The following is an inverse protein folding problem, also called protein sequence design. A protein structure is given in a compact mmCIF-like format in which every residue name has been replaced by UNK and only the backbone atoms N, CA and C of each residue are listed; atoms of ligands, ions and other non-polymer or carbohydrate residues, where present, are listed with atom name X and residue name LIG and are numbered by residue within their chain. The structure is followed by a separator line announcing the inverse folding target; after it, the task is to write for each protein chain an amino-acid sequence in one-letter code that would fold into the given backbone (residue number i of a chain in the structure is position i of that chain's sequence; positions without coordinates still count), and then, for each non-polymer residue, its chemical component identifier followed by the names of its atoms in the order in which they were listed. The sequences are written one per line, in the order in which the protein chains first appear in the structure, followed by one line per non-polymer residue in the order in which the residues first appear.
data_IF_310138024995
#
_entry.id   IF_310138024995
#
_cell.length_a   1.000
_cell.length_b   1.000
_cell.length_c   1.000
_cell.angle_alpha   90.00
_cell.angle_beta   90.00
_cell.angle_gamma   90.00
#
_symmetry.space_group_name_H-M   'P 1'
#
loop_
_entity.id
_entity.type
_entity.pdbx_description
1 polymer ?
#
# COMPACT_ATOMS: atom_id res chain seq x y z
N UNK A 1 -8.13 -15.60 33.47
CA UNK A 1 -7.37 -16.66 34.89
C UNK A 1 -6.01 -16.77 33.19
N UNK A 2 -4.45 -16.89 34.51
CA UNK A 2 -3.35 -17.46 34.03
C UNK A 2 -2.98 -18.70 33.70
N UNK A 3 -2.99 -19.34 32.44
CA UNK A 3 -2.58 -20.50 32.37
C UNK A 3 -4.11 -21.79 32.49
N UNK A 4 -5.36 -21.23 32.40
CA UNK A 4 -6.27 -21.86 32.36
C UNK A 4 -6.74 -21.52 30.33
N UNK A 5 -7.64 -22.63 30.08
CA UNK A 5 -8.06 -22.47 28.85
C UNK A 5 -9.44 -21.88 29.11
N UNK A 6 -9.56 -20.65 29.13
CA UNK A 6 -11.04 -20.09 29.52
C UNK A 6 -11.76 -19.70 28.13
N UNK A 7 -12.89 -19.96 27.90
CA UNK A 7 -13.42 -19.35 26.64
C UNK A 7 -13.49 -18.02 26.26
N UNK A 8 -12.52 -17.79 24.96
CA UNK A 8 -11.98 -16.32 24.46
C UNK A 8 -13.73 -15.55 24.26
N UNK A 9 -13.26 -14.46 25.09
CA UNK A 9 -14.15 -13.25 24.79
C UNK A 9 -14.32 -12.87 23.28
N UNK A 10 -15.65 -12.84 23.14
CA UNK A 10 -16.21 -12.77 21.37
C UNK A 10 -16.08 -14.28 20.56
N UNK A 11 -15.73 -15.10 21.24
CA UNK A 11 -15.97 -16.59 20.54
C UNK A 11 -17.54 -17.08 20.40
N UNK A 12 -18.62 -16.41 21.33
CA UNK A 12 -19.57 -16.85 20.62
C UNK A 12 -20.48 -16.28 19.54
N UNK A 13 -19.98 -15.06 19.44
CA UNK A 13 -20.48 -14.49 18.49
C UNK A 13 -19.94 -14.78 17.51
N UNK A 14 -18.81 -15.10 16.86
CA UNK A 14 -17.84 -15.47 15.52
C UNK A 14 -18.64 -16.76 15.27
N UNK A 15 -18.68 -17.89 16.38
CA UNK A 15 -19.25 -19.09 15.69
C UNK A 15 -20.72 -19.26 15.66
N UNK A 16 -21.41 -18.40 16.09
CA UNK A 16 -22.70 -17.87 15.48
C UNK A 16 -23.07 -17.27 14.09
N UNK A 17 -21.84 -16.60 13.80
CA UNK A 17 -21.76 -15.63 12.67
C UNK A 17 -22.49 -14.56 12.87
N UNK A 18 -22.50 -13.94 13.87
CA UNK A 18 -23.38 -12.61 14.44
C UNK A 18 -22.08 -11.62 14.99
N UNK A 19 -21.27 -11.66 15.03
CA UNK A 19 -20.27 -11.42 15.06
C UNK A 19 -19.64 -10.35 13.85
N UNK A 20 -20.19 -8.68 13.91
CA UNK A 20 -19.97 -7.83 12.41
C UNK A 20 -18.21 -7.55 12.08
N UNK A 21 -17.57 -7.91 10.90
CA UNK A 21 -16.52 -7.63 10.71
C UNK A 21 -16.62 -6.51 9.91
N UNK A 22 -15.90 -5.85 9.44
CA UNK A 22 -15.58 -4.50 8.28
C UNK A 22 -16.49 -4.64 7.06
N UNK A 23 -16.66 -5.67 6.80
CA UNK A 23 -17.62 -5.53 5.48
C UNK A 23 -19.24 -5.87 5.32
N UNK A 24 -19.23 -6.24 7.13
CA UNK A 24 -20.65 -6.49 7.61
C UNK A 24 -21.79 -5.50 7.77
N UNK A 25 -20.72 -4.60 8.09
CA UNK A 25 -21.70 -2.93 8.63
C UNK A 25 -22.32 -1.56 7.71
N UNK A 26 -22.44 -2.43 6.54
CA UNK A 26 -23.15 -1.28 5.44
C UNK A 26 -24.78 -1.27 6.19
N UNK A 27 -25.05 0.10 5.53
CA UNK A 27 -26.72 0.58 5.65
C UNK A 27 -27.22 1.27 4.26
N UNK A 28 -28.83 0.99 4.71
CA UNK A 28 -28.89 1.78 3.29
C UNK A 28 -29.11 3.66 3.77
N UNK A 29 -28.39 3.44 2.18
CA UNK A 29 -27.72 5.14 2.11
C UNK A 29 -26.51 5.41 2.02
N UNK A 30 -25.24 4.08 3.01
CA UNK A 30 -24.33 4.36 2.27
C UNK A 30 -23.67 4.61 1.45
N UNK A 31 -22.49 5.10 0.73
CA UNK A 31 -22.25 5.75 -0.36
C UNK A 31 -20.77 4.93 -0.67
N UNK A 32 -20.72 4.22 -1.47
CA UNK A 32 -19.37 3.06 -1.63
C UNK A 32 -18.54 3.71 -2.44
N UNK A 33 -16.92 3.30 -2.14
CA UNK A 33 -15.68 4.00 -2.24
C UNK A 33 -15.13 3.12 -3.26
N UNK A 34 -14.27 3.43 -4.73
CA UNK A 34 -13.58 2.45 -5.36
C UNK A 34 -12.45 3.36 -5.85
N UNK A 35 -11.43 2.88 -5.89
CA UNK A 35 -9.96 2.75 -6.30
C UNK A 35 -9.83 2.85 -7.65
N UNK A 36 -9.07 3.80 -8.54
CA UNK A 36 -8.49 3.80 -9.67
C UNK A 36 -7.07 3.40 -9.21
N UNK A 37 -6.06 2.07 -9.79
CA UNK A 37 -5.63 1.75 -9.37
C UNK A 37 -4.26 1.36 -10.65
N UNK A 38 -3.02 2.12 -10.56
CA UNK A 38 -2.32 2.41 -11.66
C UNK A 38 -1.77 0.62 -12.40
N UNK A 39 -2.18 0.15 -13.42
CA UNK A 39 -1.79 -1.27 -14.05
C UNK A 39 -0.22 -1.36 -14.32
N UNK A 40 0.47 -0.18 -14.41
CA UNK A 40 1.29 -0.38 -14.76
C UNK A 40 2.75 0.80 -14.19
N UNK A 41 3.71 -0.17 -13.69
CA UNK A 41 4.79 0.49 -12.79
C UNK A 41 6.23 0.58 -13.35
N UNK A 42 7.08 1.06 -12.98
CA UNK A 42 7.11 2.59 -12.41
C UNK A 42 6.77 3.78 -13.52
N UNK A 43 5.97 4.58 -14.08
CA UNK A 43 5.28 5.40 -15.28
C UNK A 43 5.27 6.71 -14.65
N UNK A 44 5.25 7.81 -15.49
CA UNK A 44 4.88 9.23 -15.11
C UNK A 44 3.45 9.40 -15.73
N UNK A 45 2.46 9.91 -14.91
CA UNK A 45 1.01 9.93 -15.07
C UNK A 45 1.05 11.11 -15.81
N UNK A 46 0.97 11.16 -17.69
CA UNK A 46 1.05 12.05 -18.70
C UNK A 46 -0.26 12.44 -19.08
N UNK A 47 -1.69 11.53 -18.30
CA UNK A 47 -3.03 12.13 -18.62
C UNK A 47 -3.83 11.57 -17.45
N UNK A 48 -4.56 12.18 -16.73
CA UNK A 48 -5.86 11.71 -15.90
C UNK A 48 -6.85 13.06 -15.98
N UNK A 49 -8.11 12.30 -16.63
CA UNK A 49 -9.26 12.92 -16.51
C UNK A 49 -10.44 11.98 -15.81
N UNK A 50 -11.37 13.00 -15.39
CA UNK A 50 -11.95 12.60 -14.35
C UNK A 50 -13.67 12.84 -14.51
N UNK A 51 -13.20 13.58 -15.81
CA UNK A 51 -14.85 14.72 -15.41
C UNK A 51 -15.74 13.80 -16.12
N UNK A 52 -15.61 13.08 -17.15
CA UNK A 52 -16.82 12.10 -17.80
C UNK A 52 -17.36 11.31 -16.52
N UNK A 53 -16.42 10.31 -15.64
CA UNK A 53 -16.94 9.67 -14.28
C UNK A 53 -17.46 10.31 -13.53
N UNK A 54 -16.89 11.83 -13.73
CA UNK A 54 -17.96 12.64 -12.21
C UNK A 54 -18.94 13.33 -13.11
N UNK A 55 -19.38 12.76 -14.06
CA UNK A 55 -20.74 13.18 -14.74
C UNK A 55 -21.60 11.89 -14.89
N UNK A 56 -21.03 10.45 -14.67
CA UNK A 56 -22.42 9.66 -14.82
C UNK A 56 -23.07 9.99 -13.66
N UNK A 57 -24.54 8.89 -13.96
CA UNK A 57 -25.82 8.86 -12.50
C UNK A 57 -25.12 8.28 -11.46
N UNK A 58 -25.21 8.49 -10.46
CA UNK A 58 -25.01 8.00 -9.29
C UNK A 58 -24.02 8.02 -9.01
N UNK A 59 -22.69 8.92 -9.51
CA UNK A 59 -21.44 9.77 -8.99
C UNK A 59 -21.66 10.49 -8.64
N UNK A 60 -21.27 10.26 -6.74
CA UNK A 60 -21.49 11.60 -6.38
C UNK A 60 -19.91 12.54 -6.00
N UNK A 61 -18.88 12.05 -6.30
CA UNK A 61 -17.52 12.89 -6.63
C UNK A 61 -16.61 12.07 -7.01
N UNK A 62 -15.49 12.10 -7.81
CA UNK A 62 -13.94 11.73 -7.99
C UNK A 62 -13.31 12.36 -7.26
N UNK A 63 -12.52 11.80 -6.77
CA UNK A 63 -11.14 12.90 -6.25
C UNK A 63 -9.78 12.31 -6.47
N UNK A 64 -8.77 13.36 -6.82
CA UNK A 64 -7.66 13.13 -7.20
C UNK A 64 -6.68 13.49 -5.66
N UNK A 65 -5.72 13.71 -6.42
CA UNK A 65 -4.23 14.32 -5.62
C UNK A 65 -4.67 15.32 -5.18
N UNK A 66 -4.98 16.43 -6.26
CA UNK A 66 -5.17 17.69 -6.21
C UNK A 66 -6.24 17.91 -4.89
N UNK A 67 -7.46 17.20 -4.07
CA UNK A 67 -8.30 17.52 -3.93
C UNK A 67 -7.89 17.15 -2.19
N UNK A 68 -6.68 16.95 -2.10
CA UNK A 68 -6.14 16.35 -0.73
C UNK A 68 -5.84 17.91 0.22
N UNK A 69 -6.66 18.04 1.18
CA UNK A 69 -6.67 19.64 1.36
C UNK A 69 -5.30 19.95 2.55
N UNK A 70 -4.39 18.77 2.55
CA UNK A 70 -2.81 18.89 3.00
C UNK A 70 -2.41 18.26 2.49
N UNK A 71 -1.09 17.98 3.09
CA UNK A 71 0.24 17.26 2.72
C UNK A 71 -0.47 15.64 2.57
N UNK A 72 -0.50 15.17 0.97
CA UNK A 72 -0.39 14.07 -0.09
C UNK A 72 0.11 12.60 0.44
N UNK A 73 0.69 12.85 1.82
CA UNK A 73 1.25 11.48 2.16
C UNK A 73 1.12 10.82 3.43
N UNK A 74 1.00 9.71 3.16
CA UNK A 74 0.85 8.62 4.83
C UNK A 74 2.15 7.99 4.42
N UNK A 75 2.38 7.36 6.22
CA UNK A 75 3.27 6.25 6.53
C UNK A 75 3.29 6.08 7.44
N UNK A 76 3.29 4.68 8.54
CA UNK A 76 3.32 4.71 10.06
C UNK A 76 4.67 4.75 10.52
N UNK A 77 5.55 5.24 9.74
CA UNK A 77 6.66 5.62 10.61
C UNK A 77 6.90 7.55 10.28
N UNK A 78 6.56 7.91 11.32
CA UNK A 78 6.83 9.63 10.79
C UNK A 78 7.70 9.98 10.16
N UNK A 79 8.91 9.37 10.48
CA UNK A 79 10.40 10.00 9.60
C UNK A 79 10.19 9.54 8.00
N UNK A 80 9.25 8.77 7.46
CA UNK A 80 9.16 8.37 6.15
C UNK A 80 7.92 8.15 6.11
N UNK A 81 7.27 8.88 6.18
CA UNK A 81 5.74 9.49 5.13
C UNK A 81 6.21 9.53 3.71
N UNK A 82 7.11 8.89 2.71
CA UNK A 82 6.74 9.14 1.69
C UNK A 82 6.17 8.49 0.64
N UNK A 83 4.82 7.53 1.17
CA UNK A 83 3.79 6.97 0.00
C UNK A 83 2.56 8.49 -0.12
N UNK A 84 2.18 8.51 -1.67
CA UNK A 84 0.85 9.12 -1.28
C UNK A 84 -0.51 8.42 -1.03
N UNK A 85 -1.51 9.67 -0.57
CA UNK A 85 -2.75 9.02 -0.22
C UNK A 85 -3.29 8.36 -1.83
N UNK A 86 -2.77 9.26 -2.76
CA UNK A 86 -3.35 9.40 -4.15
C UNK A 86 -2.11 9.53 -4.69
N UNK A 87 -1.76 8.93 -6.02
CA UNK A 87 -0.19 8.81 -6.83
C UNK A 87 -0.78 10.84 -7.53
N UNK A 88 0.32 11.20 -7.55
CA UNK A 88 0.63 12.43 -7.75
C UNK A 88 2.25 12.44 -8.74
N UNK A 89 2.16 12.97 -10.12
CA UNK A 89 2.53 12.70 -11.47
C UNK A 89 3.26 11.32 -11.76
N UNK A 90 3.63 10.89 -10.38
CA UNK A 90 4.67 9.34 -10.64
C UNK A 90 4.13 8.53 -9.99
N UNK A 91 3.52 7.11 -11.06
CA UNK A 91 3.66 5.90 -10.04
C UNK A 91 4.73 5.32 -9.81
N UNK A 92 4.49 4.71 -8.40
CA UNK A 92 6.28 4.03 -7.90
C UNK A 92 5.66 2.08 -8.13
N UNK A 93 4.71 2.02 -7.79
CA UNK A 93 4.21 0.62 -7.97
C UNK A 93 3.07 0.02 -8.43
N UNK A 94 2.96 -1.07 -9.03
CA UNK A 94 1.58 -1.44 -9.32
C UNK A 94 0.67 -1.39 -8.60
N UNK A 95 -0.77 -1.11 -8.82
CA UNK A 95 -1.46 -0.79 -8.03
C UNK A 95 -1.72 0.46 -7.18
N UNK A 96 -0.93 1.18 -7.41
CA UNK A 96 -0.85 2.79 -6.53
C UNK A 96 -2.08 3.03 -6.73
N UNK A 97 -2.43 3.53 -5.65
CA UNK A 97 -4.07 4.69 -5.91
C UNK A 97 -3.57 5.89 -6.61
N UNK A 98 -4.33 6.09 -8.11
CA UNK A 98 -4.59 7.33 -8.37
C UNK A 98 -5.45 8.13 -8.17
N UNK A 99 -7.12 7.82 -8.18
CA UNK A 99 -7.91 8.41 -8.16
C UNK A 99 -9.26 7.33 -7.17
N UNK A 100 -9.66 8.30 -6.25
CA UNK A 100 -10.71 7.67 -5.68
C UNK A 100 -12.17 8.51 -6.34
N UNK A 101 -13.52 6.98 -6.35
CA UNK A 101 -14.12 7.38 -7.06
C UNK A 101 -15.57 7.36 -5.57
N UNK A 102 -16.66 8.17 -5.34
CA UNK A 102 -17.43 8.23 -4.44
C UNK A 102 -18.67 7.92 -4.85
N UNK A 103 -19.41 6.76 -5.11
CA UNK A 103 -20.90 6.59 -5.72
C UNK A 103 -21.83 5.63 -4.50
N UNK A 104 -23.09 6.25 -5.02
CA UNK A 104 -24.23 6.02 -4.26
C UNK A 104 -24.44 4.03 -4.83
N UNK A 105 -24.16 3.40 -5.35
CA UNK A 105 -23.88 2.31 -5.99
C UNK A 105 -22.67 1.49 -6.34
N UNK A 106 -22.64 0.23 -5.70
CA UNK A 106 -21.67 -0.55 -6.78
C UNK A 106 -21.56 -0.22 -8.29
N UNK A 107 -22.63 -0.57 -8.71
CA UNK A 107 -22.45 -0.45 -10.52
C UNK A 107 -22.34 0.91 -10.84
N UNK A 108 -22.67 2.06 -10.16
CA UNK A 108 -22.69 3.30 -10.65
C UNK A 108 -20.69 3.83 -10.35
N UNK A 109 -20.28 3.21 -9.47
CA UNK A 109 -18.60 3.13 -9.07
C UNK A 109 -17.84 2.46 -10.21
N UNK A 110 -18.03 1.10 -10.26
CA UNK A 110 -17.43 0.31 -11.34
C UNK A 110 -17.77 1.08 -12.74
N UNK A 111 -18.50 1.67 -13.45
CA UNK A 111 -18.92 2.30 -14.68
C UNK A 111 -17.64 3.89 -14.42
N UNK A 112 -18.39 4.30 -13.06
CA UNK A 112 -16.91 5.89 -13.37
C UNK A 112 -15.59 5.34 -13.38
N UNK A 113 -15.40 3.98 -12.89
CA UNK A 113 -13.70 3.17 -12.95
C UNK A 113 -13.43 2.98 -14.59
N UNK A 114 -14.18 2.74 -15.45
CA UNK A 114 -14.23 2.65 -16.69
C UNK A 114 -13.79 3.80 -17.19
N UNK A 115 -14.62 5.12 -16.93
CA UNK A 115 -14.97 6.02 -17.83
C UNK A 115 -13.82 7.50 -17.45
N UNK A 116 -12.91 7.16 -16.37
CA UNK A 116 -11.89 7.91 -15.98
C UNK A 116 -10.83 7.50 -17.03
N UNK A 117 -10.38 8.26 -17.73
CA UNK A 117 -8.65 8.37 -18.55
C UNK A 117 -7.34 7.86 -17.87
N UNK A 118 -6.64 7.45 -17.63
CA UNK A 118 -5.19 7.37 -17.02
C UNK A 118 -4.70 7.26 -17.95
N UNK A 119 -3.49 8.03 -18.96
CA UNK A 119 -2.28 7.17 -19.40
C UNK A 119 -1.13 7.36 -18.57
N UNK A 120 -0.04 6.84 -18.82
CA UNK A 120 0.75 6.58 -18.04
C UNK A 120 2.27 6.37 -19.10
N UNK A 121 3.24 6.93 -19.06
CA UNK A 121 4.32 6.74 -19.91
C UNK A 121 5.74 6.23 -18.88
N UNK A 122 6.09 4.50 -18.94
CA UNK A 122 6.89 4.05 -18.70
C UNK A 122 8.49 4.77 -18.12
N UNK A 123 8.46 4.68 -17.31
CA UNK A 123 10.17 4.88 -16.84
C UNK A 123 10.87 3.85 -15.98
N UNK A 124 12.04 4.01 -16.34
CA UNK A 124 13.04 2.92 -15.95
C UNK A 124 12.79 2.71 -14.45
N UNK A 125 12.80 1.32 -13.91
CA UNK A 125 12.74 1.05 -12.63
C UNK A 125 13.44 0.11 -12.14
N UNK A 126 13.71 0.19 -10.55
CA UNK A 126 13.88 -1.37 -9.78
C UNK A 126 13.34 -2.24 -9.25
N UNK A 127 14.05 -3.35 -9.21
CA UNK A 127 13.07 -4.55 -9.40
C UNK A 127 13.68 -5.25 -8.11
N UNK A 128 15.30 -5.40 -7.48
CA UNK A 128 15.58 -5.71 -6.55
C UNK A 128 16.53 -4.71 -5.67
N UNK A 129 16.72 -5.45 -4.34
CA UNK A 129 17.90 -4.19 -3.62
C UNK A 129 19.23 -3.85 -4.15
N UNK A 130 19.81 -4.79 -4.43
CA UNK A 130 21.24 -4.69 -4.99
C UNK A 130 21.09 -4.18 -6.54
N UNK A 131 20.24 -4.31 -7.26
CA UNK A 131 19.96 -2.91 -8.33
C UNK A 131 20.13 -1.53 -7.63
N UNK A 132 18.67 -1.41 -7.06
CA UNK A 132 18.49 -0.91 -6.50
C UNK A 132 19.76 0.24 -5.72
N UNK A 133 20.92 -0.44 -5.34
CA UNK A 133 21.53 0.29 -4.87
C UNK A 133 22.97 0.78 -5.85
N UNK A 134 22.44 0.69 -6.41
CA UNK A 134 23.62 0.70 -7.75
C UNK A 134 23.98 1.88 -8.08
N UNK A 135 24.68 2.60 -8.63
CA UNK A 135 25.44 3.90 -8.85
C UNK A 135 24.42 4.87 -9.63
N UNK A 136 24.11 3.96 -10.70
CA UNK A 136 23.02 4.37 -12.26
C UNK A 136 21.82 4.10 -12.11
N UNK A 137 21.40 3.22 -10.39
CA UNK A 137 20.03 3.06 -10.24
C UNK A 137 18.58 4.45 -10.52
N UNK A 138 17.90 4.47 -10.82
CA UNK A 138 17.01 5.02 -11.14
C UNK A 138 16.47 5.07 -10.02
N UNK A 139 15.93 6.77 -9.40
CA UNK A 139 15.95 6.92 -7.57
C UNK A 139 14.22 7.03 -7.91
N UNK A 140 13.52 5.50 -6.87
CA UNK A 140 12.28 5.94 -6.61
C UNK A 140 11.68 6.94 -5.57
N UNK A 141 12.70 7.46 -4.87
CA UNK A 141 12.12 8.77 -4.46
C UNK A 141 13.61 9.70 -4.23
N UNK A 142 13.35 10.85 -4.16
CA UNK A 142 14.30 12.18 -4.91
C UNK A 142 15.59 11.63 -3.32
N UNK A 143 15.48 11.46 -2.79
CA UNK A 143 16.78 11.28 -1.12
C UNK A 143 17.02 10.09 -1.68
N UNK A 144 17.10 9.13 -3.08
CA UNK A 144 18.18 7.74 -3.26
C UNK A 144 16.68 6.55 -2.87
N UNK A 145 17.35 5.32 -2.95
CA UNK A 145 17.03 4.27 -2.79
C UNK A 145 17.32 3.53 -1.81
N UNK A 146 18.39 4.10 -1.03
CA UNK A 146 18.19 3.42 0.90
C UNK A 146 17.52 4.02 1.43
N UNK A 147 16.27 3.86 1.65
CA UNK A 147 15.73 3.76 2.90
C UNK A 147 16.30 4.13 4.13
N UNK A 148 16.98 2.81 4.75
CA UNK A 148 17.71 3.29 5.87
C UNK A 148 18.66 1.86 6.28
N UNK A 149 19.77 2.94 7.20
CA UNK A 149 21.00 2.06 7.30
C UNK A 149 20.76 1.62 9.23
N UNK A 150 21.19 0.41 9.41
CA UNK A 150 21.87 0.39 10.59
C UNK A 150 22.89 -0.47 10.95
N UNK A 151 23.78 -0.16 11.96
CA UNK A 151 24.89 -1.11 12.21
C UNK A 151 24.91 -1.71 13.44
N UNK A 152 25.17 -2.22 13.70
CA UNK A 152 25.34 -3.01 15.60
C UNK A 152 26.99 -3.51 15.71
N UNK A 153 27.50 -2.95 16.77
CA UNK A 153 28.28 -3.07 17.39
C UNK A 153 28.47 -3.60 18.66
N UNK A 154 29.38 -4.64 18.83
CA UNK A 154 29.09 -5.00 20.63
C UNK A 154 30.71 -5.66 20.47
N UNK A 155 31.47 -5.46 21.25
CA UNK A 155 32.74 -5.86 21.65
C UNK A 155 33.36 -5.44 20.60
N UNK A 156 34.91 -6.65 20.64
CA UNK A 156 36.08 -6.43 19.21
C UNK A 156 35.76 -7.60 18.78
N UNK A 157 34.55 -7.43 17.67
CA UNK A 157 33.87 -8.92 16.77
C UNK A 157 35.30 -9.10 16.07
N UNK A 158 36.01 -8.37 15.16
CA UNK A 158 36.93 -8.88 14.44
C UNK A 158 38.51 -9.62 15.18
N UNK A 159 38.43 -8.99 16.32
CA UNK A 159 39.40 -9.80 17.02
C UNK A 159 38.79 -10.94 17.54
N UNK A 160 37.67 -11.19 18.05
CA UNK A 160 37.57 -12.30 18.29
C UNK A 160 37.25 -13.55 17.47
N UNK A 161 37.02 -12.92 15.71
CA UNK A 161 36.78 -13.65 14.60
C UNK A 161 38.30 -14.47 14.44
N UNK A 162 39.09 -13.73 14.38
CA UNK A 162 40.65 -14.02 14.52
C UNK A 162 41.51 -15.21 14.71
N UNK A 163 40.81 -15.27 16.33
CA UNK A 163 41.06 -15.83 17.46
C UNK A 163 40.55 -17.39 17.45
N UNK A 164 39.25 -17.32 16.64
CA UNK A 164 38.72 -18.37 16.59
C UNK A 164 39.51 -19.69 15.89
N UNK A 165 39.05 -20.88 16.30
CA UNK A 165 39.31 -22.10 15.78
C UNK A 165 38.57 -22.50 14.65
N UNK A 166 36.93 -21.91 14.78
CA UNK A 166 36.37 -22.26 13.61
C UNK A 166 35.86 -20.71 12.71
N UNK A 167 35.72 -20.89 11.49
CA UNK A 167 35.10 -19.73 11.15
C UNK A 167 33.90 -19.99 9.99
N UNK A 168 32.78 -19.27 9.80
CA UNK A 168 32.26 -20.00 8.79
C UNK A 168 31.35 -18.77 8.37
N UNK A 169 31.25 -18.54 7.06
CA UNK A 169 30.14 -17.41 6.61
C UNK A 169 29.47 -18.27 5.32
N UNK A 170 28.03 -17.87 5.39
CA UNK A 170 27.14 -18.59 4.56
C UNK A 170 26.67 -16.94 4.28
N UNK A 171 25.56 -16.90 3.27
CA UNK A 171 24.63 -16.45 2.18
C UNK A 171 23.24 -16.96 2.72
N UNK A 172 22.39 -16.22 3.35
CA UNK A 172 20.56 -16.30 3.28
C UNK A 172 19.64 -15.61 2.86
N UNK A 173 18.70 -16.08 2.35
CA UNK A 173 17.92 -14.93 2.05
C UNK A 173 16.45 -15.82 2.25
N UNK A 174 15.14 -14.80 2.23
CA UNK A 174 14.19 -15.63 2.12
C UNK A 174 13.07 -15.00 1.07
N UNK A 175 11.97 -15.53 1.05
CA UNK A 175 11.00 -15.10 -0.12
C UNK A 175 10.19 -13.81 0.57
N UNK A 176 9.60 -12.88 -0.30
CA UNK A 176 8.63 -11.86 -0.29
C UNK A 176 7.51 -13.06 0.12
N UNK A 177 6.59 -12.64 1.55
CA UNK A 177 5.34 -13.54 2.44
C UNK A 177 4.37 -12.64 2.16
N UNK A 178 3.09 -12.94 2.09
CA UNK A 178 1.92 -12.12 1.92
C UNK A 178 1.20 -12.36 3.74
N UNK A 179 0.42 -11.65 4.25
CA UNK A 179 -0.36 -12.19 5.15
C UNK A 179 -1.42 -13.23 5.26
N UNK A 180 -1.79 -12.89 3.80
CA UNK A 180 -3.17 -13.88 3.81
C UNK A 180 -4.35 -14.24 4.36
N UNK A 181 -4.49 -12.96 5.43
CA UNK A 181 -5.71 -12.66 6.00
C UNK A 181 -7.14 -13.55 5.04
N UNK A 182 -7.53 -14.18 5.75
CA UNK A 182 -9.48 -14.45 5.27
C UNK A 182 -10.24 -13.51 5.06
N UNK A 183 -9.99 -12.38 6.16
CA UNK A 183 -10.99 -11.39 5.57
C UNK A 183 -10.07 -10.47 4.67
N UNK A 184 -11.11 -9.40 4.03
CA UNK A 184 -10.31 -8.80 2.67
C UNK A 184 -10.71 -7.32 4.03
N UNK A 185 -9.32 -6.86 3.03
CA UNK A 185 -9.81 -4.90 3.47
C UNK A 185 -11.01 -4.41 2.79
N UNK A 186 -11.76 -4.23 4.06
CA UNK A 186 -12.78 -3.78 3.99
C UNK A 186 -13.38 -2.84 5.34
N UNK A 187 -14.24 -2.02 5.12
CA UNK A 187 -14.64 -1.05 6.55
C UNK A 187 -15.58 -0.17 6.21
N UNK A 188 -16.42 0.69 7.49
CA UNK A 188 -16.88 1.57 7.22
C UNK A 188 -16.96 2.77 7.94
N UNK A 189 -16.30 3.99 7.00
CA UNK A 189 -16.05 5.43 7.94
C UNK A 189 -17.57 5.81 8.56
#
# INVERSE_FOLDING_TARGET
MIGENPIRIGAREKVLGTALFGVDQGRPGDLFLFLLRACQAPSRISRLEVEEAQRLPGVVRVFTAADVPGVNRIGIIPSTKDQPVLAEGIVRYRGEPVALVVAESETAGLEALKAIRLELDPLPGVFNPKEALAMEAPPVHDKGNLLFRQQVVKGAAEEALAKSAHRYRNTYSTSPLEHGPLEVEGGRG
#
